data_IF_543623256450
#
_entry.id   IF_543623256450
#
_cell.length_a   1.000
_cell.length_b   1.000
_cell.length_c   1.000
_cell.angle_alpha   90.00
_cell.angle_beta   90.00
_cell.angle_gamma   90.00
#
_symmetry.space_group_name_H-M   'P 1'
#
loop_
_entity.id
_entity.type
_entity.pdbx_description
1 polymer ?
#
# COMPACT_ATOMS: atom_id res chain seq x y z
N UNK A 1 23.93 6.05 3.82
CA UNK A 1 23.56 4.99 4.91
C UNK A 1 22.13 5.12 5.25
N UNK A 2 21.49 4.06 4.73
CA UNK A 2 19.73 3.90 4.98
C UNK A 2 19.64 3.07 6.35
N UNK A 3 18.99 3.45 6.83
CA UNK A 3 18.78 2.24 8.16
C UNK A 3 17.08 2.15 7.97
N UNK A 4 16.73 0.67 7.58
CA UNK A 4 15.42 0.21 7.67
C UNK A 4 14.96 -0.66 8.38
N UNK A 5 14.14 0.48 9.09
CA UNK A 5 13.05 0.29 10.12
C UNK A 5 12.28 -0.72 9.91
N UNK A 6 12.53 -2.11 10.72
CA UNK A 6 12.05 -3.69 10.44
C UNK A 6 10.13 -3.34 10.51
N UNK A 7 9.63 -3.35 9.69
CA UNK A 7 8.42 -2.85 9.04
C UNK A 7 7.73 -4.55 8.80
N UNK A 8 6.70 -5.05 9.13
CA UNK A 8 6.42 -6.57 8.46
C UNK A 8 5.99 -6.76 7.27
N UNK A 9 6.76 -7.20 6.23
CA UNK A 9 6.23 -6.86 4.93
C UNK A 9 5.00 -7.30 4.69
N UNK A 10 3.97 -6.95 3.72
CA UNK A 10 2.86 -7.11 3.66
C UNK A 10 3.04 -8.82 2.48
N UNK A 11 3.08 -9.64 2.22
CA UNK A 11 3.21 -10.48 1.69
C UNK A 11 1.50 -10.82 1.12
N UNK A 12 1.35 -11.16 -0.04
CA UNK A 12 0.30 -11.56 -1.05
C UNK A 12 -1.10 -11.96 0.01
N UNK A 13 -0.73 -12.82 1.41
CA UNK A 13 -1.36 -13.07 2.10
C UNK A 13 -1.97 -12.10 2.58
N UNK A 14 -1.33 -11.14 3.42
CA UNK A 14 -1.46 -10.47 4.00
C UNK A 14 -2.90 -9.21 3.27
N UNK A 15 -2.18 -9.41 2.30
CA UNK A 15 -3.17 -8.14 0.96
C UNK A 15 -4.41 -8.61 0.57
N UNK A 16 -4.77 -10.07 0.47
CA UNK A 16 -5.90 -11.11 0.62
C UNK A 16 -6.93 -10.76 2.02
N UNK A 17 -5.85 -10.52 3.18
CA UNK A 17 -6.80 -10.36 4.60
C UNK A 17 -7.10 -9.19 4.47
N UNK A 18 -6.26 -8.29 3.43
CA UNK A 18 -6.56 -6.46 3.93
C UNK A 18 -8.01 -6.24 3.01
N UNK A 19 -7.73 -7.37 1.51
CA UNK A 19 -8.70 -6.63 0.57
C UNK A 19 -10.37 -7.64 1.29
N UNK A 20 -10.35 -8.29 1.70
CA UNK A 20 -12.06 -8.76 3.01
C UNK A 20 -12.32 -7.62 3.69
N UNK A 21 -10.87 -7.02 4.27
CA UNK A 21 -11.57 -5.98 5.33
C UNK A 21 -11.52 -4.41 5.06
N UNK A 22 -10.86 -4.21 3.59
CA UNK A 22 -10.81 -2.80 3.28
C UNK A 22 -11.18 -2.08 2.29
N UNK A 23 -12.48 -2.46 1.67
CA UNK A 23 -13.03 -2.03 0.48
C UNK A 23 -12.37 -1.55 -0.59
N UNK A 24 -10.84 -2.18 -0.33
CA UNK A 24 -10.12 -1.36 -1.95
C UNK A 24 -9.58 -3.00 -2.65
N UNK A 25 -9.59 -2.58 -3.88
CA UNK A 25 -9.45 -3.68 -5.00
C UNK A 25 -8.02 -4.54 -4.27
N UNK A 26 -7.99 -5.95 -4.80
CA UNK A 26 -6.87 -6.50 -4.75
C UNK A 26 -5.41 -6.14 -5.18
N UNK A 27 -6.04 -5.48 -6.72
CA UNK A 27 -4.99 -4.17 -7.25
C UNK A 27 -4.55 -3.55 -6.24
N UNK A 28 -5.27 -2.54 -5.90
CA UNK A 28 -4.59 -1.39 -4.96
C UNK A 28 -3.80 -2.04 -4.40
N UNK A 29 -3.79 -2.87 -3.11
CA UNK A 29 -3.09 -3.26 -2.29
C UNK A 29 -1.85 -4.60 -2.74
N UNK A 30 -1.55 -4.47 -4.22
CA UNK A 30 -0.59 -4.68 -4.65
C UNK A 30 -0.08 -3.92 -5.30
N UNK A 31 -0.11 -2.96 -5.66
CA UNK A 31 0.42 -1.62 -6.10
C UNK A 31 1.05 -0.79 -4.78
N UNK A 32 -0.13 -0.76 -3.57
CA UNK A 32 0.80 -0.01 -2.13
C UNK A 32 2.20 -1.06 -1.82
N UNK A 33 1.86 -2.46 -1.98
CA UNK A 33 3.10 -3.29 -1.53
C UNK A 33 3.95 -3.29 -2.18
N UNK A 34 4.02 -2.95 -3.68
CA UNK A 34 5.00 -2.72 -4.68
C UNK A 34 5.87 -1.71 -4.03
N UNK A 35 4.83 -0.43 -4.14
CA UNK A 35 5.50 0.82 -3.43
C UNK A 35 6.17 0.63 -2.54
N UNK A 36 5.30 0.54 -1.64
CA UNK A 36 6.30 0.31 -0.12
C UNK A 36 7.57 -0.74 -0.47
N UNK A 37 7.76 -1.75 -0.94
CA UNK A 37 8.80 -2.00 -1.69
C UNK A 37 9.98 -1.55 -1.88
N UNK A 38 9.73 -1.09 -3.22
CA UNK A 38 10.80 -0.20 -3.66
C UNK A 38 10.92 1.44 -3.45
N UNK A 39 10.32 1.57 -1.83
CA UNK A 39 10.49 2.78 -1.06
C UNK A 39 10.07 3.82 -1.75
N UNK A 40 9.18 4.00 -2.93
CA UNK A 40 8.42 5.06 -3.68
C UNK A 40 7.24 5.69 -2.25
N UNK A 41 7.42 6.27 -2.04
CA UNK A 41 6.69 7.11 -0.78
C UNK A 41 6.76 8.64 -1.57
N UNK A 42 5.29 9.37 -1.53
CA UNK A 42 4.23 8.85 -1.03
C UNK A 42 3.61 7.93 -2.76
N UNK A 43 2.66 7.37 -2.62
CA UNK A 43 1.75 6.55 -3.53
C UNK A 43 0.89 7.67 -3.98
N UNK A 44 0.73 8.00 -5.21
CA UNK A 44 -0.20 8.47 -5.48
C UNK A 44 -1.56 8.19 -6.93
N UNK A 45 -2.83 8.48 -6.47
CA UNK A 45 -3.52 7.70 -6.71
C UNK A 45 -4.99 9.15 -7.65
N UNK A 46 -5.58 8.87 -8.41
CA UNK A 46 -7.18 9.87 -8.62
C UNK A 46 -8.01 8.88 -7.58
N UNK A 47 -7.92 7.55 -7.00
CA UNK A 47 -9.12 7.00 -6.51
C UNK A 47 -9.55 7.61 -4.94
N UNK A 48 -10.27 8.15 -4.43
CA UNK A 48 -10.95 9.30 -3.57
C UNK A 48 -10.73 8.31 -2.03
N UNK A 49 -10.93 6.94 -2.54
CA UNK A 49 -11.24 6.07 -1.68
C UNK A 49 -10.07 5.22 -1.20
N UNK A 50 -8.91 5.00 -2.07
CA UNK A 50 -7.52 4.74 -2.05
C UNK A 50 -6.45 5.41 -1.07
N UNK A 51 -7.17 6.74 -1.77
CA UNK A 51 -6.26 8.09 -0.95
C UNK A 51 -6.47 8.15 0.61
N UNK A 52 -7.57 7.50 0.96
CA UNK A 52 -7.65 7.48 2.45
C UNK A 52 -6.81 6.10 3.42
N UNK A 53 -5.84 5.91 2.50
CA UNK A 53 -5.23 5.05 3.44
C UNK A 53 -3.54 5.54 3.33
N UNK A 54 -3.09 5.18 4.21
CA UNK A 54 -1.91 5.69 5.03
C UNK A 54 -0.14 5.84 3.77
N UNK A 55 0.12 6.50 3.86
CA UNK A 55 1.26 6.80 2.78
C UNK A 55 0.64 6.84 0.49
N UNK A 56 -0.54 7.09 1.01
CA UNK A 56 -1.20 7.54 -0.37
C UNK A 56 -1.68 8.96 -0.51
N UNK A 57 -1.48 9.94 -1.63
CA UNK A 57 -1.78 11.21 -2.13
C UNK A 57 -3.06 11.20 -2.97
N UNK A 58 -3.89 11.44 -3.22
CA UNK A 58 -5.33 12.06 -4.28
C UNK A 58 -4.14 13.31 -5.13
N UNK A 59 -4.09 12.55 -5.99
CA UNK A 59 -3.54 13.65 -6.88
C UNK A 59 -4.97 14.75 -7.38
#
# INVERSE_FOLDING_TARGET
MFRATKGVFPTPARAALRYRASGLGFSDLMILAAAERSGAHPLYTFDKKAARTDGVKLL
#
